data_IF_237878494164
#
_entry.id   IF_237878494164
#
_cell.length_a   1.000
_cell.length_b   1.000
_cell.length_c   1.000
_cell.angle_alpha   90.00
_cell.angle_beta   90.00
_cell.angle_gamma   90.00
#
_symmetry.space_group_name_H-M   'P 1'
#
loop_
_entity.id
_entity.type
_entity.pdbx_description
1 polymer ?
#
# COMPACT_ATOMS: atom_id res chain seq x y z
N UNK A 1 20.48 -14.02 4.51
CA UNK A 1 20.96 -14.33 6.03
C UNK A 1 20.10 -13.42 6.94
N UNK A 2 19.37 -12.61 6.87
CA UNK A 2 18.45 -11.37 7.83
C UNK A 2 17.45 -12.11 7.47
N UNK A 3 16.78 -12.08 6.60
CA UNK A 3 15.28 -12.47 6.25
C UNK A 3 14.88 -13.57 6.85
N UNK A 4 15.65 -14.85 6.87
CA UNK A 4 15.52 -16.09 6.89
C UNK A 4 15.41 -16.39 8.53
N UNK A 5 15.92 -15.26 9.24
CA UNK A 5 15.32 -15.48 10.75
C UNK A 5 14.59 -14.94 11.01
N UNK A 6 13.48 -13.51 10.81
CA UNK A 6 12.17 -12.96 10.44
C UNK A 6 11.76 -14.33 10.32
N UNK A 7 11.37 -15.35 9.48
CA UNK A 7 10.49 -16.34 9.18
C UNK A 7 10.40 -17.38 10.68
N UNK A 8 11.22 -17.23 11.19
CA UNK A 8 11.59 -19.18 12.11
C UNK A 8 10.47 -19.29 12.73
N UNK A 9 9.03 -18.69 12.91
CA UNK A 9 7.77 -19.15 13.79
C UNK A 9 6.65 -18.82 13.27
N UNK A 10 6.66 -18.00 11.64
CA UNK A 10 5.59 -17.86 11.24
C UNK A 10 5.33 -17.97 9.43
N UNK A 11 5.60 -18.67 9.23
CA UNK A 11 5.62 -18.91 7.34
C UNK A 11 4.63 -17.94 6.90
N UNK A 12 3.33 -17.53 7.04
CA UNK A 12 2.95 -16.63 6.33
C UNK A 12 2.78 -15.11 6.64
N UNK A 13 3.68 -15.01 7.66
CA UNK A 13 4.37 -13.51 8.02
C UNK A 13 5.54 -12.66 7.52
N UNK A 14 6.04 -13.63 6.32
CA UNK A 14 7.60 -13.36 6.03
C UNK A 14 7.55 -11.87 4.89
N UNK A 15 8.00 -11.36 5.78
CA UNK A 15 8.61 -9.92 5.24
C UNK A 15 9.37 -10.13 4.58
N UNK A 16 9.16 -9.87 3.10
CA UNK A 16 10.46 -9.49 1.62
C UNK A 16 11.27 -8.57 2.11
N UNK A 17 12.46 -7.97 2.23
CA UNK A 17 12.91 -6.33 1.80
C UNK A 17 12.10 -5.76 0.54
N UNK A 18 11.72 -7.05 -0.56
CA UNK A 18 10.82 -6.95 -1.53
C UNK A 18 9.52 -5.93 -1.26
N UNK A 19 9.29 -6.21 -0.37
CA UNK A 19 7.44 -6.52 0.19
C UNK A 19 7.52 -4.82 0.92
N UNK A 20 8.71 -4.17 1.14
CA UNK A 20 8.83 -2.41 1.79
C UNK A 20 8.53 -1.63 0.21
N UNK A 21 9.49 -2.45 -0.53
CA UNK A 21 9.73 -1.85 -1.91
C UNK A 21 8.22 -1.34 -2.88
N UNK A 22 7.12 -1.94 -2.47
CA UNK A 22 6.22 -1.21 -3.44
C UNK A 22 5.61 -0.09 -2.02
N UNK A 23 5.36 -0.21 -1.45
CA UNK A 23 4.58 1.09 -0.69
C UNK A 23 5.56 2.05 -0.46
N UNK A 24 7.04 2.23 -0.42
CA UNK A 24 8.04 3.22 -0.94
C UNK A 24 8.25 3.54 -2.18
N UNK A 25 8.04 2.91 -3.27
CA UNK A 25 7.71 2.76 -4.80
C UNK A 25 6.74 4.22 -5.01
N UNK A 26 5.56 4.19 -4.32
CA UNK A 26 4.58 5.12 -3.75
C UNK A 26 4.87 6.12 -3.79
N UNK A 27 5.79 6.47 -2.87
CA UNK A 27 6.29 7.59 -1.78
C UNK A 27 6.92 8.00 -2.93
N UNK A 28 8.20 7.12 -3.39
CA UNK A 28 9.03 7.43 -4.29
C UNK A 28 9.00 8.21 -6.02
N UNK A 29 7.77 7.92 -6.15
CA UNK A 29 7.04 7.67 -7.41
C UNK A 29 6.30 9.72 -7.22
N UNK A 30 5.55 9.52 -6.15
CA UNK A 30 5.29 11.03 -5.99
C UNK A 30 6.25 12.28 -5.67
N UNK A 31 7.11 11.74 -4.68
CA UNK A 31 8.37 12.99 -4.65
C UNK A 31 9.57 13.27 -5.93
N UNK A 32 9.27 12.00 -6.87
CA UNK A 32 10.53 12.17 -8.42
C UNK A 32 9.56 12.80 -9.42
N UNK A 33 7.74 12.31 -9.18
CA UNK A 33 8.02 12.17 -10.96
C UNK A 33 6.08 13.05 -10.93
N UNK A 34 6.06 13.51 -9.20
CA UNK A 34 4.98 14.86 -9.65
C UNK A 34 4.51 15.74 -10.48
N UNK A 35 3.27 15.46 -10.55
CA UNK A 35 2.88 16.22 -11.97
C UNK A 35 3.14 15.78 -13.13
N UNK A 36 3.97 14.73 -13.62
CA UNK A 36 4.60 13.77 -14.58
C UNK A 36 3.56 12.50 -14.76
N UNK A 37 2.57 12.30 -14.07
CA UNK A 37 1.66 11.04 -14.21
C UNK A 37 0.22 11.07 -13.78
N UNK A 38 -0.28 10.77 -14.20
CA UNK A 38 -1.93 11.24 -14.05
C UNK A 38 -2.12 9.47 -12.99
N UNK A 39 -1.90 8.32 -13.43
CA UNK A 39 -2.35 7.20 -12.98
C UNK A 39 -0.81 6.06 -12.50
N UNK A 40 -0.31 5.21 -11.48
CA UNK A 40 0.36 4.55 -11.28
C UNK A 40 -0.23 3.40 -11.35
N UNK A 41 0.30 2.12 -11.79
CA UNK A 41 0.25 0.77 -12.60
C UNK A 41 0.74 0.45 -11.63
N UNK A 42 0.33 -0.79 -10.74
CA UNK A 42 1.27 -2.24 -10.19
C UNK A 42 0.67 -3.24 -10.53
N UNK A 43 1.81 -4.58 -10.97
CA UNK A 43 1.45 -5.90 -10.68
C UNK A 43 3.08 -6.31 -10.46
N UNK A 44 2.33 -7.57 -10.52
CA UNK A 44 3.79 -8.44 -10.11
C UNK A 44 5.03 -8.78 -11.76
N UNK A 45 5.97 -9.34 -11.50
CA UNK A 45 7.00 -9.45 -12.96
C UNK A 45 5.68 -10.59 -13.41
N UNK A 46 4.97 -10.80 -13.33
CA UNK A 46 3.96 -12.17 -14.35
C UNK A 46 2.78 -11.26 -14.82
N UNK A 47 1.99 -10.18 -13.97
CA UNK A 47 1.20 -9.92 -14.25
C UNK A 47 1.40 -9.00 -16.29
N UNK A 48 -0.04 -9.55 -16.83
CA UNK A 48 -0.29 -8.60 -18.17
C UNK A 48 -1.15 -7.83 -18.19
N UNK A 49 -0.87 -6.32 -18.18
CA UNK A 49 -2.16 -5.37 -18.49
C UNK A 49 -2.90 -5.32 -20.28
N UNK A 50 -3.91 -5.31 -20.01
CA UNK A 50 -4.88 -5.19 -21.32
C UNK A 50 -4.92 -3.61 -21.05
N UNK A 51 -3.83 -2.56 -21.71
CA UNK A 51 -3.58 -1.24 -21.59
C UNK A 51 -4.93 -0.98 -22.43
N UNK A 52 -5.03 -1.26 -23.54
CA UNK A 52 -6.11 -0.43 -24.05
C UNK A 52 -7.35 -0.48 -22.90
N UNK A 53 -8.01 -1.66 -22.44
CA UNK A 53 -9.08 -1.44 -21.80
C UNK A 53 -8.47 -0.98 -19.91
N UNK A 54 -7.37 -0.93 -19.64
CA UNK A 54 -7.27 0.32 -18.95
C UNK A 54 -7.57 1.44 -19.40
N UNK A 55 -6.93 2.36 -19.86
CA UNK A 55 -6.74 3.43 -20.78
C UNK A 55 -8.41 4.03 -20.69
N UNK A 56 -9.19 2.57 -21.09
CA UNK A 56 -10.66 2.97 -21.32
C UNK A 56 -11.49 3.14 -20.31
N UNK A 57 -10.96 2.23 -19.21
CA UNK A 57 -11.50 2.03 -17.85
C UNK A 57 -10.98 3.44 -17.41
N UNK A 58 -10.06 3.89 -17.43
CA UNK A 58 -9.98 5.24 -16.30
C UNK A 58 -9.84 6.35 -16.86
N UNK A 59 -10.59 6.42 -18.36
CA UNK A 59 -10.48 7.99 -18.84
C UNK A 59 -12.28 8.20 -18.28
N UNK A 60 -12.89 7.83 -17.35
CA UNK A 60 -14.07 7.80 -16.92
C UNK A 60 -14.03 8.55 -15.33
N UNK A 61 -12.66 8.55 -14.96
CA UNK A 61 -12.57 9.12 -13.48
C UNK A 61 -11.25 10.20 -13.94
N UNK A 62 -11.34 11.20 -12.80
CA UNK A 62 -10.28 12.08 -12.39
C UNK A 62 -9.73 12.16 -11.64
N UNK A 63 -8.30 11.98 -12.30
CA UNK A 63 -6.83 11.88 -11.61
C UNK A 63 -6.47 12.32 -10.30
N UNK A 64 -7.05 13.36 -10.20
CA UNK A 64 -6.91 14.52 -9.08
C UNK A 64 -7.94 13.97 -7.97
N UNK A 65 -8.67 13.05 -8.36
CA UNK A 65 -9.13 12.42 -6.92
C UNK A 65 -8.69 11.49 -6.67
N UNK A 66 -9.07 10.76 -4.96
CA UNK A 66 -7.84 10.13 -4.53
C UNK A 66 -8.53 8.83 -4.51
N UNK A 67 -8.21 8.18 -5.79
CA UNK A 67 -8.95 6.83 -5.88
C UNK A 67 -7.63 5.66 -5.68
N UNK A 68 -8.19 4.79 -5.65
CA UNK A 68 -7.89 3.21 -5.48
C UNK A 68 -8.27 2.45 -6.10
N UNK A 69 -7.85 1.90 -6.99
CA UNK A 69 -8.62 1.01 -7.74
C UNK A 69 -7.48 -0.97 -7.65
N UNK A 70 -8.38 -2.21 -7.52
CA UNK A 70 -7.90 -3.28 -7.46
C UNK A 70 -8.85 -3.22 -9.03
N UNK A 71 -7.89 -4.23 -9.86
CA UNK A 71 -8.02 -4.96 -11.38
C UNK A 71 -9.07 -5.88 -11.44
N UNK A 72 -8.98 -6.57 -10.85
CA UNK A 72 -10.47 -7.71 -10.70
C UNK A 72 -10.79 -7.54 -9.32
N UNK A 73 -12.36 -7.87 -9.22
CA UNK A 73 -13.10 -7.68 -8.17
C UNK A 73 -13.60 -8.89 -7.55
N UNK A 74 -12.63 -9.21 -6.57
CA UNK A 74 -12.77 -10.34 -5.52
C UNK A 74 -13.62 -10.08 -4.39
N UNK A 75 -14.54 -9.45 -4.52
CA UNK A 75 -15.33 -9.05 -3.30
C UNK A 75 -14.80 -8.64 -1.74
N UNK A 76 -14.84 -7.56 -1.64
CA UNK A 76 -14.60 -6.94 -0.25
C UNK A 76 -15.55 -7.19 0.82
N UNK A 77 -15.08 -7.34 1.99
CA UNK A 77 -16.44 -7.94 3.24
C UNK A 77 -16.47 -6.64 3.89
N UNK A 78 -16.73 -5.62 4.08
CA UNK A 78 -17.29 -4.51 4.45
C UNK A 78 -16.73 -2.81 4.33
N UNK A 79 -17.42 -2.50 3.79
CA UNK A 79 -16.93 -0.90 3.28
C UNK A 79 -16.92 -0.05 4.41
N UNK A 80 -16.52 -0.26 5.58
CA UNK A 80 -16.31 0.79 6.61
C UNK A 80 -15.26 0.54 7.58
N UNK A 81 -13.81 1.60 7.36
CA UNK A 81 -12.46 1.41 8.27
C UNK A 81 -13.06 1.54 9.29
N UNK A 82 -12.83 0.66 10.58
CA UNK A 82 -13.38 0.88 12.03
C UNK A 82 -12.40 2.45 12.67
N UNK A 83 -13.06 3.04 13.41
CA UNK A 83 -12.34 4.43 13.84
C UNK A 83 -10.96 4.43 14.57
N UNK A 84 -11.04 3.18 15.04
CA UNK A 84 -9.67 2.91 16.19
C UNK A 84 -8.61 3.07 14.98
N UNK A 85 -8.36 2.37 13.31
CA UNK A 85 -8.15 2.41 12.41
C UNK A 85 -6.39 2.72 12.17
N UNK A 86 -7.08 3.82 11.69
CA UNK A 86 -6.38 5.20 11.65
C UNK A 86 -5.22 5.55 12.44
N UNK A 87 -6.17 6.30 13.92
CA UNK A 87 -5.33 6.10 14.70
C UNK A 87 -4.11 5.30 15.08
N UNK A 88 -4.48 4.43 14.54
CA UNK A 88 -3.32 2.79 15.30
C UNK A 88 -1.95 3.22 14.52
N UNK A 89 -1.63 3.58 13.24
CA UNK A 89 -0.47 4.05 12.62
C UNK A 89 -0.63 5.77 12.37
N UNK A 90 -1.08 6.58 12.13
CA UNK A 90 -1.12 7.61 12.12
C UNK A 90 -1.04 8.65 13.58
N UNK A 91 -0.85 8.15 14.50
CA UNK A 91 0.10 8.89 15.83
C UNK A 91 1.36 8.11 16.00
N UNK A 92 1.71 7.21 15.64
CA UNK A 92 2.73 6.63 15.61
C UNK A 92 3.81 7.82 15.10
N UNK A 93 5.04 7.71 16.54
CA UNK A 93 6.16 9.15 16.40
C UNK A 93 7.36 9.26 14.60
N UNK A 94 7.51 10.10 14.10
CA UNK A 94 8.25 9.91 13.16
C UNK A 94 9.47 9.18 13.56
N UNK A 95 10.17 8.65 12.88
CA UNK A 95 11.63 8.49 13.07
C UNK A 95 12.39 9.02 11.71
N UNK A 96 13.73 9.10 12.10
CA UNK A 96 14.58 9.72 11.25
C UNK A 96 14.11 11.16 11.48
N UNK A 97 14.88 11.58 10.69
CA UNK A 97 14.49 13.03 9.85
C UNK A 97 13.26 13.20 8.70
N UNK A 98 12.33 14.31 8.66
CA UNK A 98 11.26 14.70 7.72
C UNK A 98 12.20 14.64 6.15
N UNK A 99 13.19 15.09 6.03
CA UNK A 99 13.86 15.37 5.19
C UNK A 99 14.02 13.94 4.05
N UNK A 100 14.66 13.07 5.07
CA UNK A 100 15.18 11.50 4.47
C UNK A 100 14.32 11.09 3.61
N UNK A 101 14.45 10.50 2.57
CA UNK A 101 13.44 9.13 2.16
C UNK A 101 14.39 7.80 2.46
N UNK A 102 13.38 7.40 3.06
CA UNK A 102 13.48 6.03 3.13
C UNK A 102 13.09 4.87 2.14
N UNK A 103 13.58 3.94 1.39
CA UNK A 103 13.24 3.12 0.65
C UNK A 103 12.26 1.79 1.19
N UNK A 104 13.34 1.27 2.79
CA UNK A 104 13.06 0.61 3.88
C UNK A 104 13.13 0.96 5.21
N UNK A 105 11.83 0.25 5.54
CA UNK A 105 11.76 0.52 7.07
C UNK A 105 13.18 0.54 8.00
N UNK A 106 13.09 1.32 8.81
CA UNK A 106 13.60 1.85 9.57
C UNK A 106 15.07 1.07 9.83
N UNK A 107 14.42 -0.18 10.67
CA UNK A 107 15.44 -1.17 11.36
C UNK A 107 15.37 -2.13 10.39
N UNK A 108 14.77 -2.32 9.27
CA UNK A 108 14.85 -3.42 8.15
C UNK A 108 16.19 -3.94 7.87
N UNK A 109 16.75 -3.05 7.93
CA UNK A 109 18.22 -3.06 7.72
C UNK A 109 18.87 -4.43 8.34
N UNK A 110 18.67 -4.09 9.72
CA UNK A 110 19.09 -5.08 11.30
C UNK A 110 18.45 -6.56 10.97
N UNK A 111 17.48 -6.22 10.20
CA UNK A 111 16.04 -7.52 10.60
C UNK A 111 14.93 -7.61 11.72
N UNK A 112 14.85 -6.20 12.52
CA UNK A 112 14.25 -5.66 13.01
C UNK A 112 12.89 -5.29 13.35
N UNK A 113 11.70 -5.47 13.39
CA UNK A 113 10.27 -4.56 13.48
C UNK A 113 10.56 -3.49 14.22
N UNK A 114 10.13 -2.33 13.54
CA UNK A 114 10.06 -0.97 14.17
C UNK A 114 8.72 -0.76 15.16
N UNK A 115 8.16 -1.37 15.24
CA UNK A 115 6.52 -1.17 15.96
C UNK A 115 6.94 -2.42 17.42
N UNK A 116 7.52 -3.39 17.45
CA UNK A 116 7.90 -4.42 18.33
C UNK A 116 9.33 -3.44 19.04
N UNK A 117 9.94 -3.23 18.72
CA UNK A 117 11.29 -2.53 19.08
C UNK A 117 11.17 -1.32 19.88
N UNK A 118 10.39 -0.36 19.42
CA UNK A 118 10.11 0.87 19.92
C UNK A 118 8.87 1.13 20.89
N UNK A 119 8.04 -0.11 20.86
CA UNK A 119 6.71 0.17 21.35
C UNK A 119 5.87 1.34 22.00
N UNK A 120 6.11 2.33 21.07
CA UNK A 120 5.45 3.80 21.04
C UNK A 120 4.42 4.08 20.46
N UNK A 121 3.48 3.04 19.83
CA UNK A 121 2.63 3.32 19.34
C UNK A 121 1.92 1.99 18.68
N UNK A 122 0.59 2.15 18.49
CA UNK A 122 0.06 0.93 17.82
C UNK A 122 -0.13 0.29 17.05
N UNK A 123 0.75 0.39 15.82
CA UNK A 123 0.97 -0.12 14.39
C UNK A 123 0.67 -1.81 14.65
N UNK A 124 1.27 -2.51 15.45
CA UNK A 124 1.09 -3.92 15.29
C UNK A 124 -0.34 -4.26 15.67
N UNK A 125 -1.60 -3.53 15.88
CA UNK A 125 -2.92 -3.99 15.62
C UNK A 125 -3.27 -3.98 14.43
N UNK A 126 -2.19 -3.54 13.36
CA UNK A 126 -2.05 -3.81 12.11
C UNK A 126 -1.78 -5.01 11.28
N UNK A 127 -1.06 -5.49 12.15
CA UNK A 127 -0.75 -7.26 11.64
C UNK A 127 -2.04 -8.25 11.54
N UNK A 128 -3.07 -7.88 12.08
CA UNK A 128 -4.46 -8.97 11.71
C UNK A 128 -5.07 -8.24 10.30
N UNK A 129 -4.38 -9.03 9.41
CA UNK A 129 -4.63 -8.42 7.55
C UNK A 129 -6.34 -9.16 7.53
N UNK A 130 -7.00 -9.75 8.75
CA UNK A 130 -8.48 -9.53 8.92
C UNK A 130 -9.10 -8.35 9.05
N UNK A 131 -8.51 -7.73 9.49
CA UNK A 131 -9.27 -6.29 9.78
C UNK A 131 -9.17 -5.31 8.64
N UNK A 132 -8.83 -5.88 7.26
CA UNK A 132 -9.00 -5.03 6.40
C UNK A 132 -10.81 -5.73 5.77
N UNK A 133 -11.33 -5.65 6.77
CA UNK A 133 -12.71 -5.94 6.05
C UNK A 133 -13.13 -5.14 5.02
N UNK A 134 -12.87 -4.20 4.91
CA UNK A 134 -12.82 -3.15 3.32
C UNK A 134 -12.55 -3.98 1.89
N UNK A 135 -11.39 -5.06 2.22
CA UNK A 135 -10.60 -5.51 1.12
C UNK A 135 -9.56 -4.73 0.71
N UNK A 136 -9.14 -5.29 -0.27
CA UNK A 136 -7.34 -5.15 -0.58
C UNK A 136 -7.28 -5.53 -2.21
N UNK A 137 -7.28 -4.65 -3.66
CA UNK A 137 -6.49 -5.21 -4.47
C UNK A 137 -5.51 -6.55 -4.29
N UNK A 138 -5.71 -7.18 -4.91
CA UNK A 138 -4.25 -8.42 -5.07
C UNK A 138 -3.12 -7.87 -5.75
N UNK A 139 -1.92 -7.80 -5.22
CA UNK A 139 -1.18 -7.66 -6.00
C UNK A 139 -0.80 -8.08 -7.49
N UNK A 140 -0.68 -9.45 -7.19
CA UNK A 140 -0.46 -10.03 -8.56
C UNK A 140 -1.87 -10.10 -9.94
N UNK A 141 -2.72 -9.47 -9.49
CA UNK A 141 -4.14 -9.16 -10.18
C UNK A 141 -3.91 -7.52 -10.70
N UNK A 142 -3.17 -6.79 -10.41
CA UNK A 142 -2.62 -5.46 -10.58
C UNK A 142 -3.79 -4.42 -9.76
N UNK A 143 -3.43 -3.43 -9.60
CA UNK A 143 -4.09 -2.23 -9.13
C UNK A 143 -3.50 -0.93 -9.59
N UNK A 144 -3.91 0.31 -9.90
CA UNK A 144 -3.94 1.86 -9.96
C UNK A 144 -4.62 2.66 -9.02
N UNK A 145 -3.47 3.30 -8.70
CA UNK A 145 -3.53 4.76 -7.78
C UNK A 145 -3.41 5.56 -8.83
N UNK A 146 -4.47 6.89 -8.23
CA UNK A 146 -4.63 8.42 -8.78
C UNK A 146 -3.16 9.20 -8.61
N UNK A 147 -3.02 10.19 -9.22
CA UNK A 147 -2.16 11.40 -8.87
C UNK A 147 -2.76 11.81 -7.57
N UNK A 148 -4.13 12.17 -7.43
CA UNK A 148 -4.73 12.68 -6.68
C UNK A 148 -4.32 12.15 -4.70
N UNK A 149 -4.35 10.72 -5.14
CA UNK A 149 -4.34 9.34 -3.80
C UNK A 149 -2.94 9.91 -3.28
N UNK A 150 -2.27 10.26 -4.22
CA UNK A 150 -0.78 10.02 -3.75
C UNK A 150 -0.39 11.87 -3.04
N UNK A 151 -1.26 12.60 -3.83
CA UNK A 151 -1.14 13.85 -3.15
C UNK A 151 -2.07 14.46 -1.76
N UNK A 152 -3.32 13.00 -1.60
CA UNK A 152 -3.91 13.43 -0.33
C UNK A 152 -3.20 13.07 0.72
N UNK A 153 -1.88 12.28 0.91
CA UNK A 153 -1.16 11.89 1.63
C UNK A 153 0.50 12.58 2.00
N UNK A 154 0.72 13.46 3.03
CA UNK A 154 1.89 14.19 3.42
C UNK A 154 3.39 12.84 2.99
N UNK A 155 4.29 13.20 2.87
CA UNK A 155 5.16 12.83 2.50
C UNK A 155 5.52 11.81 3.84
N UNK A 156 5.42 13.00 4.66
CA UNK A 156 5.99 11.92 6.35
C UNK A 156 5.01 11.21 6.94
N UNK A 157 3.62 11.46 6.33
CA UNK A 157 3.20 10.07 6.46
C UNK A 157 3.20 8.75 5.48
N UNK A 158 3.75 8.89 4.18
CA UNK A 158 3.67 7.70 3.72
C UNK A 158 5.25 7.22 4.10
N UNK A 159 6.11 8.20 4.60
CA UNK A 159 7.86 7.65 5.55
C UNK A 159 7.18 6.78 6.67
N UNK A 160 6.19 7.76 7.38
CA UNK A 160 5.46 6.81 8.56
C UNK A 160 4.75 5.42 8.36
N UNK A 161 4.42 4.97 7.21
CA UNK A 161 3.39 3.79 6.12
C UNK A 161 5.03 2.66 6.11
N UNK A 162 6.36 3.27 5.60
CA UNK A 162 6.88 2.33 5.53
C UNK A 162 7.89 1.92 6.23
N UNK A 163 8.34 3.16 7.74
CA UNK A 163 8.83 2.82 8.51
C UNK A 163 8.30 1.67 9.90
N UNK A 164 6.67 1.43 9.85
CA UNK A 164 5.84 1.01 10.87
C UNK A 164 4.92 0.13 10.53
N UNK A 165 4.40 -0.06 9.03
CA UNK A 165 3.94 -1.14 8.32
C UNK A 165 4.57 -2.24 7.69
N UNK A 166 5.58 -3.34 8.61
CA UNK A 166 6.25 -4.15 7.99
C UNK A 166 5.92 -5.84 8.22
N UNK A 167 4.65 -5.92 8.20
CA UNK A 167 3.72 -7.05 8.36
C UNK A 167 2.88 -7.43 6.94
N UNK A 168 3.00 -8.80 6.77
CA UNK A 168 2.50 -9.12 5.27
C UNK A 168 3.00 -8.51 3.69
N UNK A 169 2.66 -9.23 3.24
CA UNK A 169 2.68 -8.93 1.27
C UNK A 169 2.82 -7.45 1.08
N UNK A 170 2.91 -6.98 0.11
CA UNK A 170 3.30 -5.35 -0.29
C UNK A 170 2.01 -4.34 -0.81
N UNK A 171 1.03 -5.55 -1.22
CA UNK A 171 -0.41 -5.59 -1.42
C UNK A 171 -1.27 -5.01 -0.13
N UNK A 172 -1.08 -6.06 0.86
CA UNK A 172 -1.53 -5.44 2.21
C UNK A 172 -1.29 -4.44 3.04
N UNK A 173 0.18 -4.32 3.24
CA UNK A 173 0.78 -3.20 3.83
C UNK A 173 0.57 -1.48 3.12
N UNK A 174 0.30 -1.26 1.43
CA UNK A 174 0.10 -0.57 1.11
C UNK A 174 -1.57 -0.50 1.26
N UNK A 175 -2.35 -1.29 0.75
CA UNK A 175 -4.04 -1.32 1.76
C UNK A 175 -3.86 -0.70 3.47
N UNK A 176 -3.33 -1.23 3.90
CA UNK A 176 -3.01 -0.82 5.66
C UNK A 176 -2.96 0.60 5.88
N UNK A 177 -1.44 0.87 4.76
CA UNK A 177 -1.52 2.50 4.72
C UNK A 177 -2.74 3.48 4.39
N UNK A 178 -3.11 2.84 3.08
CA UNK A 178 -3.78 3.36 2.12
C UNK A 178 -5.38 3.52 3.30
N UNK A 179 -5.68 2.31 3.91
CA UNK A 179 -6.70 2.30 4.71
C UNK A 179 -6.44 3.23 6.20
N UNK A 180 -5.55 3.68 7.12
CA UNK A 180 -4.88 4.43 8.00
C UNK A 180 -5.68 5.98 7.87
N UNK A 181 -5.50 6.26 6.59
CA UNK A 181 -5.38 7.65 5.80
C UNK A 181 -7.42 7.88 5.08
N UNK A 182 -7.77 6.68 5.67
CA UNK A 182 -9.38 6.50 5.34
C UNK A 182 -9.66 6.29 3.55
N UNK A 183 -9.01 5.63 3.23
CA UNK A 183 -8.76 5.70 1.41
C UNK A 183 -9.08 3.77 1.64
N UNK A 184 -9.81 3.24 0.76
CA UNK A 184 -10.08 2.14 0.45
C UNK A 184 -10.33 1.80 -0.93
N UNK A 185 -10.18 0.97 -1.18
CA UNK A 185 -10.38 -0.21 -2.81
C UNK A 185 -11.37 0.39 -3.30
N UNK A 186 -11.41 0.58 -4.34
CA UNK A 186 -12.70 0.61 -5.05
C UNK A 186 -12.40 -0.46 -6.91
N UNK A 187 -13.21 -0.59 -7.72
CA UNK A 187 -13.08 -1.96 -8.55
C UNK A 187 -12.30 -1.08 -9.44
N UNK A 188 -11.93 -0.71 -10.72
CA UNK A 188 -12.04 -0.66 -12.12
C UNK A 188 -12.17 -1.15 -12.57
N UNK A 189 -13.39 -0.61 -13.60
CA UNK A 189 -14.50 -2.00 -14.08
C UNK A 189 -13.98 -1.00 -15.89
N UNK A 190 -13.79 -1.78 -16.84
CA UNK A 190 -14.05 -1.20 -18.33
C UNK A 190 -14.95 -1.25 -18.47
N UNK A 191 -15.87 -0.16 -18.89
CA UNK A 191 -17.51 -0.14 -19.44
C UNK A 191 -18.27 -1.30 -20.60
N UNK A 192 -16.75 -2.01 -21.01
CA UNK A 192 -17.36 -3.21 -22.19
C UNK A 192 -17.14 -4.39 -21.01
N UNK A 193 -17.09 -4.84 -19.83
CA UNK A 193 -17.12 -5.30 -19.17
C UNK A 193 -15.23 -6.39 -19.63
N UNK A 194 -14.51 -5.95 -20.22
CA UNK A 194 -13.10 -6.27 -20.53
C UNK A 194 -12.27 -6.82 -19.11
N UNK A 195 -11.43 -7.52 -19.52
CA UNK A 195 -10.23 -8.18 -18.80
C UNK A 195 -9.26 -6.92 -18.93
N UNK A 196 -9.04 -6.35 -17.72
CA UNK A 196 -8.06 -5.58 -17.21
C UNK A 196 -6.51 -5.89 -17.27
N UNK A 197 -5.94 -7.35 -16.58
CA UNK A 197 -5.12 -7.54 -16.43
C UNK A 197 -5.23 -9.47 -16.33
N UNK A 198 -4.16 -10.26 -16.64
CA UNK A 198 -4.14 -11.46 -16.66
C UNK A 198 -2.72 -11.94 -15.49
#
# INVERSE_FOLDING_TARGET
PIHKNLCRGRPHWCANSGDNKFMSMVMHANATYHGRFDWLIFGDGDTTFMMWHVLRALKQHDPAEPMYFGLKNDGGGKFVIPEWYGPALTNCPPLGNDSEMRLDSYLNHEGKDVTEKYQDCDAMKLEDAFLLTWGWPHGGEGFVLSRGLLDSIPRQSWQKCVDRVTFHGSDLRLSMCLGAHGHMPWWLVDPRRCELAL
#
